data_IF_375948370494
#
_entry.id   IF_375948370494
#
_cell.length_a   1.000
_cell.length_b   1.000
_cell.length_c   1.000
_cell.angle_alpha   90.00
_cell.angle_beta   90.00
_cell.angle_gamma   90.00
#
_symmetry.space_group_name_H-M   'P 1'
#
loop_
_entity.id
_entity.type
_entity.pdbx_description
1 polymer ?
#
# COMPACT_ATOMS: atom_id res chain seq x y z
N UNK A 1 14.39 -10.07 16.07
CA UNK A 1 14.47 -9.75 14.97
C UNK A 1 14.90 -8.46 14.61
N UNK A 2 16.49 -8.74 13.75
CA UNK A 2 17.27 -7.41 13.27
C UNK A 2 16.38 -6.47 12.28
N UNK A 3 16.53 -5.51 12.55
CA UNK A 3 16.12 -4.44 11.69
C UNK A 3 17.12 -4.14 10.32
N UNK A 4 16.64 -5.22 9.54
CA UNK A 4 17.80 -4.62 7.89
C UNK A 4 17.10 -3.44 6.96
N UNK A 5 16.71 -2.58 7.86
CA UNK A 5 15.69 -1.75 6.73
C UNK A 5 15.15 -2.38 5.41
N UNK A 6 14.45 -3.15 5.25
CA UNK A 6 13.73 -3.97 4.37
C UNK A 6 12.54 -3.63 4.60
N UNK A 7 11.92 -3.59 3.54
CA UNK A 7 10.07 -3.67 3.47
C UNK A 7 9.61 -4.85 4.17
N UNK A 8 10.59 -6.06 4.43
CA UNK A 8 9.53 -6.76 4.81
C UNK A 8 9.52 -7.19 6.12
N UNK A 9 10.48 -6.20 6.62
CA UNK A 9 11.28 -5.95 8.07
C UNK A 9 9.96 -4.94 8.74
N UNK A 10 9.47 -4.09 8.29
CA UNK A 10 8.42 -3.23 8.83
C UNK A 10 7.50 -3.88 8.34
N UNK A 11 6.69 -4.56 7.37
CA UNK A 11 5.48 -5.03 7.58
C UNK A 11 5.10 -5.77 8.61
N UNK A 12 6.22 -6.88 9.02
CA UNK A 12 6.85 -7.70 9.92
C UNK A 12 6.06 -7.04 11.13
N UNK A 13 6.60 -6.01 11.48
CA UNK A 13 6.26 -4.75 12.57
C UNK A 13 4.95 -4.47 12.74
N UNK A 14 4.82 -3.95 11.73
CA UNK A 14 3.44 -3.13 10.86
C UNK A 14 2.18 -4.39 11.94
N UNK A 15 2.59 -5.29 11.34
CA UNK A 15 1.65 -6.46 11.61
C UNK A 15 1.60 -6.99 13.14
N UNK A 16 2.55 -7.29 13.21
CA UNK A 16 2.43 -7.74 15.01
C UNK A 16 2.74 -6.32 16.43
N UNK A 17 2.83 -5.53 15.48
CA UNK A 17 2.97 -4.07 16.81
C UNK A 17 2.29 -2.53 16.84
N UNK A 18 1.31 -2.74 15.49
CA UNK A 18 1.16 -1.78 15.14
C UNK A 18 -0.55 -1.66 14.92
N UNK A 19 -0.46 -2.56 13.91
CA UNK A 19 -1.90 -3.16 14.02
C UNK A 19 -2.86 -3.65 14.99
N UNK A 20 -2.28 -4.33 15.86
CA UNK A 20 -3.00 -4.84 16.93
C UNK A 20 -3.80 -3.61 18.21
N UNK A 21 -3.11 -2.58 18.19
CA UNK A 21 -3.11 -1.37 18.69
C UNK A 21 -4.19 -0.80 18.28
N UNK A 22 -4.74 -1.07 16.76
CA UNK A 22 -5.61 0.32 16.03
C UNK A 22 -6.96 -0.50 16.53
N UNK A 23 -7.75 -0.10 16.88
CA UNK A 23 -9.47 0.00 17.05
C UNK A 23 -10.24 -0.34 15.47
N UNK A 24 -10.97 -1.15 15.59
CA UNK A 24 -11.82 -1.27 14.68
C UNK A 24 -11.49 -1.85 13.31
N UNK A 25 -10.22 -2.34 13.68
CA UNK A 25 -9.91 -3.26 12.26
C UNK A 25 -10.52 -4.54 12.26
N UNK A 26 -11.47 -4.75 10.45
CA UNK A 26 -11.97 -5.83 10.80
C UNK A 26 -10.93 -7.16 10.16
N UNK A 27 -11.04 -8.40 9.88
CA UNK A 27 -10.33 -9.63 9.63
C UNK A 27 -10.03 -9.43 8.30
N UNK A 28 -11.47 -8.82 7.78
CA UNK A 28 -11.13 -8.56 6.08
C UNK A 28 -10.10 -7.47 5.58
N UNK A 29 -9.73 -6.47 6.27
CA UNK A 29 -8.86 -5.32 6.52
C UNK A 29 -7.99 -5.63 6.92
N UNK A 30 -7.40 -6.54 7.79
CA UNK A 30 -6.18 -7.29 8.08
C UNK A 30 -5.48 -8.22 6.35
N UNK A 31 -6.81 -8.78 6.31
CA UNK A 31 -6.21 -9.77 5.32
C UNK A 31 -5.94 -8.83 3.81
N UNK A 32 -6.80 -8.15 3.26
CA UNK A 32 -6.42 -7.05 2.76
C UNK A 32 -5.03 -6.27 2.57
N UNK A 33 -4.67 -6.03 3.38
CA UNK A 33 -3.45 -5.41 3.84
C UNK A 33 -2.54 -6.02 3.51
N UNK A 34 -2.37 -7.74 4.25
CA UNK A 34 -1.13 -8.94 3.58
C UNK A 34 -1.40 -9.26 2.44
N UNK A 35 -1.95 -9.16 2.24
CA UNK A 35 -2.41 -9.42 0.16
C UNK A 35 -1.47 -8.21 -0.54
N UNK A 36 -1.72 -6.97 -0.25
CA UNK A 36 -1.10 -5.82 -0.70
C UNK A 36 0.15 -6.00 -0.82
N UNK A 37 0.36 -5.92 0.43
CA UNK A 37 1.93 -6.23 0.98
C UNK A 37 2.51 -7.23 -0.09
N UNK A 38 2.19 -8.72 0.10
CA UNK A 38 2.54 -9.69 -0.96
C UNK A 38 2.67 -9.39 -2.39
N UNK A 39 1.66 -8.56 -2.97
CA UNK A 39 1.81 -8.83 -4.57
C UNK A 39 2.19 -7.35 -4.60
N UNK A 40 2.34 -6.32 -3.67
CA UNK A 40 4.04 -5.37 -4.31
C UNK A 40 5.34 -5.97 -4.22
N UNK A 41 5.57 -7.70 -3.00
CA UNK A 41 6.74 -8.27 -3.50
C UNK A 41 6.90 -8.87 -4.94
N UNK A 42 5.60 -9.14 -5.50
CA UNK A 42 5.20 -9.51 -6.20
C UNK A 42 5.45 -9.29 -7.64
N UNK A 43 5.15 -7.66 -7.67
CA UNK A 43 5.72 -6.72 -8.49
C UNK A 43 6.82 -6.36 -8.43
N UNK A 44 7.84 -5.97 -7.22
CA UNK A 44 8.87 -5.90 -7.49
C UNK A 44 9.68 -6.65 -8.40
N UNK A 45 9.86 -8.06 -7.99
CA UNK A 45 10.46 -9.24 -8.34
C UNK A 45 10.37 -9.27 -10.09
N UNK A 46 9.30 -9.21 -10.24
CA UNK A 46 8.87 -9.41 -11.91
C UNK A 46 9.08 -8.37 -12.40
N UNK A 47 8.90 -7.16 -12.19
CA UNK A 47 8.89 -6.18 -13.00
C UNK A 47 10.18 -4.93 -12.56
N UNK A 48 11.02 -5.07 -12.01
CA UNK A 48 11.59 -4.23 -10.84
C UNK A 48 12.78 -5.00 -11.19
N UNK A 49 12.88 -5.93 -10.41
CA UNK A 49 14.25 -7.46 -10.94
C UNK A 49 14.53 -7.07 -9.44
N UNK A 50 13.52 -6.45 -8.05
CA UNK A 50 14.55 -6.60 -6.99
C UNK A 50 13.46 -7.89 -6.10
N UNK A 51 14.47 -8.72 -5.17
CA UNK A 51 13.99 -9.40 -4.76
C UNK A 51 13.38 -8.83 -2.96
N UNK A 52 12.54 -9.71 -2.95
CA UNK A 52 12.49 -9.30 -1.34
C UNK A 52 13.09 -9.17 -0.33
N UNK A 53 14.34 -9.40 -0.54
CA UNK A 53 15.21 -9.14 0.56
C UNK A 53 16.16 -8.40 1.01
N UNK A 54 15.70 -7.43 -0.60
CA UNK A 54 16.42 -6.43 -1.05
C UNK A 54 15.95 -5.02 -1.37
N UNK A 55 14.77 -5.15 -1.04
CA UNK A 55 13.51 -3.88 -1.38
C UNK A 55 13.45 -3.27 0.10
N UNK A 56 14.04 -1.99 -0.01
CA UNK A 56 14.43 -1.56 1.10
C UNK A 56 13.29 -0.09 1.37
N UNK A 57 13.09 0.35 2.31
CA UNK A 57 11.82 1.43 2.61
C UNK A 57 12.14 2.46 1.66
N UNK A 58 13.25 2.94 1.24
CA UNK A 58 14.27 3.81 0.35
C UNK A 58 13.21 3.75 -0.84
N UNK A 59 12.76 2.62 -1.07
CA UNK A 59 13.05 2.23 -2.79
C UNK A 59 10.95 2.73 -2.72
N UNK A 60 10.65 2.70 -1.36
CA UNK A 60 8.90 2.83 -1.23
C UNK A 60 8.25 3.86 -1.36
N UNK A 61 8.67 4.40 -2.53
CA UNK A 61 7.42 6.12 -2.91
C UNK A 61 6.87 6.35 -3.58
N UNK A 62 6.09 7.39 -3.93
CA UNK A 62 4.93 7.59 -5.02
C UNK A 62 4.65 7.08 -6.67
N UNK A 63 6.41 6.77 -6.73
CA UNK A 63 5.72 6.15 -8.26
C UNK A 63 6.05 4.96 -8.22
N UNK A 64 6.97 4.14 -7.29
CA UNK A 64 6.55 2.69 -7.34
C UNK A 64 5.36 2.67 -7.10
N UNK A 65 4.72 2.90 -5.92
CA UNK A 65 2.88 2.97 -5.57
C UNK A 65 2.36 3.02 -6.90
N UNK A 66 2.52 4.29 -7.25
CA UNK A 66 1.79 4.24 -8.51
C UNK A 66 2.02 3.26 -9.78
N UNK A 67 2.86 2.96 -9.90
CA UNK A 67 3.04 1.45 -11.23
C UNK A 67 2.64 0.25 -10.81
N UNK A 68 2.60 -0.20 -9.53
CA UNK A 68 2.20 -0.88 -8.63
C UNK A 68 0.90 -0.78 -9.08
N UNK A 69 0.06 -0.17 -8.60
CA UNK A 69 -1.13 0.43 -8.56
C UNK A 69 -1.61 -0.16 -10.24
N UNK A 70 -1.08 0.38 -10.98
CA UNK A 70 -1.46 0.35 -13.01
C UNK A 70 -1.14 -0.89 -13.02
N UNK A 71 -0.48 -1.75 -12.35
CA UNK A 71 0.38 -3.29 -12.97
C UNK A 71 -0.91 -4.32 -12.52
N UNK A 72 -1.58 -3.29 -11.33
CA UNK A 72 -2.61 -4.36 -10.87
C UNK A 72 -4.03 -4.22 -11.96
N UNK A 73 -4.15 -3.14 -12.27
CA UNK A 73 -5.07 -2.95 -13.25
C UNK A 73 -5.05 -3.30 -14.32
N UNK A 74 -4.03 -3.01 -15.12
CA UNK A 74 -3.56 -3.82 -16.42
C UNK A 74 -3.52 -5.44 -16.47
N UNK A 75 -2.18 -5.34 -15.34
CA UNK A 75 -2.07 -6.95 -15.74
C UNK A 75 -2.93 -8.00 -15.09
N UNK A 76 -3.09 -7.83 -14.00
CA UNK A 76 -3.93 -8.78 -13.14
C UNK A 76 -5.67 -7.89 -12.56
N UNK A 77 -5.87 -7.32 -13.86
CA UNK A 77 -6.99 -6.86 -14.48
C UNK A 77 -8.08 -6.92 -12.95
N UNK A 78 -7.37 -6.15 -11.98
CA UNK A 78 -7.79 -5.08 -11.09
C UNK A 78 -9.05 -4.08 -10.96
N UNK A 79 -9.82 -3.97 -10.43
CA UNK A 79 -11.12 -2.95 -10.41
C UNK A 79 -10.70 -2.05 -9.91
N UNK A 80 -11.04 -0.61 -9.93
CA UNK A 80 -10.95 0.69 -9.11
C UNK A 80 -11.35 0.51 -7.49
N UNK A 81 -11.89 0.20 -7.70
CA UNK A 81 -12.39 0.03 -5.92
C UNK A 81 -11.42 -1.21 -5.40
N UNK A 82 -10.74 -1.97 -5.89
CA UNK A 82 -9.78 -3.14 -5.57
C UNK A 82 -8.45 -1.97 -5.66
N UNK A 83 -8.02 -1.55 -6.48
CA UNK A 83 -6.71 -0.39 -6.85
C UNK A 83 -7.30 0.54 -5.52
N UNK A 84 -7.93 0.94 -5.25
CA UNK A 84 -8.07 2.16 -3.70
C UNK A 84 -7.90 1.04 -2.63
N UNK A 85 -8.60 0.14 -2.60
CA UNK A 85 -8.06 -0.85 -0.89
C UNK A 85 -6.50 -1.06 -1.02
N UNK A 86 -6.01 -1.29 -2.05
CA UNK A 86 -4.48 -1.75 -2.40
C UNK A 86 -3.66 -0.53 -1.98
N UNK A 87 -3.99 0.89 -2.24
CA UNK A 87 -3.62 1.93 -2.23
C UNK A 87 -3.76 2.22 -0.21
N UNK A 88 -4.83 1.69 0.37
CA UNK A 88 -5.16 2.13 1.56
C UNK A 88 -4.04 1.72 2.27
N UNK A 89 -3.81 0.17 2.03
CA UNK A 89 -2.79 -0.52 3.15
C UNK A 89 -1.52 0.31 2.82
N UNK A 90 -1.02 1.02 2.01
CA UNK A 90 0.21 1.72 1.90
C UNK A 90 0.07 2.98 2.70
N UNK A 91 -1.29 3.45 2.39
CA UNK A 91 -1.21 4.73 3.20
C UNK A 91 -1.13 4.72 4.41
N UNK A 92 -1.71 3.28 4.98
CA UNK A 92 -2.01 3.12 6.46
C UNK A 92 -0.48 2.74 6.87
N UNK A 93 -0.26 1.69 6.16
CA UNK A 93 1.74 1.66 6.43
C UNK A 93 2.82 3.02 6.41
N UNK A 94 2.40 3.87 5.55
CA UNK A 94 2.97 4.65 5.53
C UNK A 94 2.98 5.51 6.81
N UNK A 95 1.64 5.75 7.38
CA UNK A 95 1.27 6.29 9.04
C UNK A 95 2.12 5.83 9.90
N UNK A 96 1.83 4.28 10.02
CA UNK A 96 2.83 3.53 10.66
C UNK A 96 4.11 3.72 10.83
N UNK A 97 5.11 3.78 9.93
CA UNK A 97 6.24 4.66 9.67
C UNK A 97 6.42 5.91 10.10
N UNK A 98 5.78 7.20 9.59
CA UNK A 98 5.65 8.38 9.81
C UNK A 98 5.98 8.42 11.39
N UNK A 99 4.93 7.56 12.65
CA UNK A 99 4.90 7.17 13.94
C UNK A 99 5.77 6.83 14.58
N UNK A 100 6.27 5.73 14.11
CA UNK A 100 7.17 4.78 14.70
C UNK A 100 9.01 4.93 14.12
N UNK A 101 8.69 5.47 12.86
CA UNK A 101 10.12 5.59 11.80
C UNK A 101 9.99 6.68 11.38
N UNK A 102 10.35 7.82 11.99
CA UNK A 102 10.05 9.29 10.99
C UNK A 102 11.14 9.65 10.39
N UNK A 103 11.83 9.20 10.60
CA UNK A 103 13.50 9.53 9.70
C UNK A 103 13.48 8.75 9.03
N UNK A 104 12.34 7.60 8.24
CA UNK A 104 12.37 6.94 6.84
C UNK A 104 11.45 7.05 6.12
N UNK A 105 10.76 8.83 6.32
CA UNK A 105 9.39 9.15 5.85
C UNK A 105 9.84 9.76 4.61
N UNK A 106 10.96 9.96 4.51
CA UNK A 106 11.34 10.64 2.84
C UNK A 106 10.65 10.12 1.80
N UNK A 107 10.38 9.25 1.29
CA UNK A 107 9.44 8.63 0.40
C UNK A 107 8.18 8.24 0.37
N UNK A 108 8.31 7.62 1.70
CA UNK A 108 6.89 7.37 2.38
C UNK A 108 5.49 8.04 2.28
N UNK A 109 5.84 9.50 2.51
CA UNK A 109 5.45 10.92 2.61
C UNK A 109 4.74 10.81 1.35
N UNK A 110 5.44 10.99 0.18
CA UNK A 110 4.46 11.48 -1.10
C UNK A 110 3.54 10.23 -1.46
N UNK A 111 3.76 9.03 -0.81
CA UNK A 111 2.48 8.30 -1.07
C UNK A 111 1.13 8.56 -0.53
N UNK A 112 1.27 9.62 0.63
CA UNK A 112 0.30 9.72 1.28
C UNK A 112 -0.63 11.08 -0.03
N UNK A 113 0.05 11.46 -0.62
CA UNK A 113 -0.82 12.48 -1.41
C UNK A 113 -1.19 11.88 -3.01
N UNK A 114 -1.56 10.46 -2.82
CA UNK A 114 -1.34 10.05 -4.10
C UNK A 114 -3.35 9.41 -3.97
N UNK A 115 -4.33 9.92 -5.36
CA UNK A 115 -5.53 10.21 -4.90
C UNK A 115 -6.12 8.60 -5.41
N UNK A 116 -6.84 8.32 -4.40
CA UNK A 116 -7.80 7.53 -4.96
C UNK A 116 -8.86 7.51 -6.41
N UNK A 117 -8.97 6.46 -7.03
CA UNK A 117 -9.38 6.48 -8.28
C UNK A 117 -11.02 5.95 -8.24
N UNK A 118 -11.90 7.08 -8.94
CA UNK A 118 -13.61 6.90 -8.34
C UNK A 118 -13.74 5.57 -9.20
N UNK A 119 -14.49 4.63 -8.65
CA UNK A 119 -15.25 3.53 -8.84
C UNK A 119 -16.66 4.24 -9.77
N UNK A 120 -16.67 3.15 -11.14
CA UNK A 120 -17.66 3.38 -12.08
C UNK A 120 -18.79 3.61 -11.24
N UNK A 121 -19.46 2.78 -10.42
CA UNK A 121 -20.38 2.51 -9.42
C UNK A 121 -20.52 4.16 -8.93
N UNK A 122 -19.68 5.00 -8.16
CA UNK A 122 -19.72 5.93 -7.09
C UNK A 122 -20.00 6.89 -8.30
N UNK A 123 -19.30 7.17 -9.77
CA UNK A 123 -19.28 8.28 -10.69
C UNK A 123 -20.52 8.31 -11.17
N UNK A 124 -21.26 7.37 -11.42
CA UNK A 124 -22.83 7.52 -12.05
C UNK A 124 -23.73 7.78 -10.98
N UNK A 125 -23.29 7.25 -9.64
CA UNK A 125 -24.49 8.05 -8.51
C UNK A 125 -24.08 9.71 -8.15
N UNK A 126 -22.97 9.73 -8.24
CA UNK A 126 -22.78 11.59 -7.99
C UNK A 126 -22.86 11.98 -9.44
N UNK A 127 -23.04 11.62 -10.72
CA UNK A 127 -23.54 12.70 -11.76
C UNK A 127 -25.00 12.99 -11.78
N UNK A 128 -25.33 11.83 -11.23
CA UNK A 128 -26.96 12.39 -11.00
C UNK A 128 -26.99 13.42 -10.26
N UNK A 129 -26.46 13.81 -9.09
CA UNK A 129 -26.85 14.74 -7.94
C UNK A 129 -26.10 15.59 -8.75
N UNK A 130 -25.48 15.74 -9.54
CA UNK A 130 -24.62 16.44 -9.74
C UNK A 130 -24.52 17.96 -10.02
N UNK A 131 -25.12 17.94 -10.16
CA UNK A 131 -25.50 18.53 -10.04
C UNK A 131 -25.86 19.01 -9.92
#
# INVERSE_FOLDING_TARGET
MKNDGTFPYYVTTFFKKYLPGQKNLSSNTIHSYSDSFKLMLVFCEEKKGIKSSQLKLENLDRELVIEFLDWLEQERGCRPTTRNQRLIAFRSFSRYVQKECPSEMAGLQSILGISYKKSEKRLSHISQKGR
#
